data_IF_033009300336
#
_entry.id   IF_033009300336
#
_cell.length_a   1.000
_cell.length_b   1.000
_cell.length_c   1.000
_cell.angle_alpha   90.00
_cell.angle_beta   90.00
_cell.angle_gamma   90.00
#
_symmetry.space_group_name_H-M   'P 1'
#
loop_
_entity.id
_entity.type
_entity.pdbx_description
1 polymer ?
#
# COMPACT_ATOMS: atom_id res chain seq x y z
N UNK A 1 -0.03 -9.86 -8.01
CA UNK A 1 1.22 -9.40 -6.28
C UNK A 1 1.08 -7.74 -5.99
N UNK A 2 -0.14 -7.12 -6.75
CA UNK A 2 -0.77 -5.82 -6.10
C UNK A 2 -1.35 -6.05 -4.90
N UNK A 3 -2.23 -7.49 -4.72
CA UNK A 3 -2.88 -7.83 -3.78
C UNK A 3 -2.59 -7.73 -2.27
N UNK A 4 -1.26 -8.47 -2.50
CA UNK A 4 -0.77 -8.63 -0.92
C UNK A 4 0.85 -8.65 -0.74
N UNK A 5 1.35 -7.66 0.36
CA UNK A 5 2.50 -7.53 0.51
C UNK A 5 3.60 -8.65 1.16
N UNK A 6 3.10 -9.87 1.32
CA UNK A 6 3.37 -11.17 1.81
C UNK A 6 4.24 -11.52 0.99
N UNK A 7 5.39 -11.65 1.25
CA UNK A 7 6.87 -12.31 0.47
C UNK A 7 6.50 -13.79 -0.58
N UNK A 8 5.46 -14.20 0.21
CA UNK A 8 5.36 -15.76 -0.39
C UNK A 8 4.47 -16.79 0.37
N UNK A 9 4.09 -17.88 -0.14
CA UNK A 9 3.21 -18.91 0.48
C UNK A 9 2.97 -20.23 0.30
N UNK A 10 2.26 -21.02 0.95
CA UNK A 10 2.19 -22.13 0.69
C UNK A 10 2.55 -23.03 2.21
N UNK A 11 2.93 -22.55 2.80
CA UNK A 11 3.29 -22.54 4.38
C UNK A 11 1.75 -23.06 5.32
N UNK A 12 2.42 -23.77 6.60
CA UNK A 12 1.54 -24.30 7.45
C UNK A 12 1.08 -22.44 7.72
N UNK A 13 -0.27 -23.02 8.84
CA UNK A 13 -0.11 -21.81 9.51
C UNK A 13 0.63 -21.73 10.79
N UNK A 14 1.27 -20.07 11.63
CA UNK A 14 2.14 -20.08 12.58
C UNK A 14 1.08 -20.76 13.81
N UNK A 15 -0.06 -21.22 14.01
CA UNK A 15 -0.60 -21.96 14.82
C UNK A 15 -0.44 -23.35 14.87
N UNK A 16 -0.27 -24.12 13.66
CA UNK A 16 -0.21 -25.38 13.92
C UNK A 16 0.86 -25.57 14.04
N UNK A 17 2.45 -24.52 13.07
CA UNK A 17 3.28 -24.84 13.62
C UNK A 17 3.82 -24.79 15.04
N UNK A 18 3.05 -23.69 16.43
CA UNK A 18 3.52 -23.28 17.13
C UNK A 18 3.40 -24.61 18.01
N UNK A 19 1.73 -24.95 18.10
CA UNK A 19 1.06 -26.54 18.14
C UNK A 19 2.13 -27.52 17.97
N UNK A 20 2.68 -27.76 17.19
CA UNK A 20 3.56 -29.05 16.83
C UNK A 20 4.48 -28.94 17.72
N UNK A 21 5.80 -27.76 17.31
CA UNK A 21 6.95 -27.33 18.24
C UNK A 21 6.92 -26.96 19.19
N UNK A 22 5.77 -26.88 20.15
CA UNK A 22 6.27 -26.37 21.18
C UNK A 22 4.74 -26.22 22.12
N UNK A 23 3.78 -27.64 21.65
CA UNK A 23 2.45 -27.94 22.38
C UNK A 23 1.39 -26.53 22.48
N UNK A 24 2.40 -25.09 22.67
CA UNK A 24 1.14 -24.17 22.59
C UNK A 24 0.86 -23.10 21.72
N UNK A 25 -0.39 -22.39 22.26
CA UNK A 25 -0.70 -21.54 21.22
C UNK A 25 0.54 -20.23 20.81
N UNK A 26 0.21 -20.02 19.44
CA UNK A 26 1.39 -19.05 19.27
C UNK A 26 1.58 -17.50 20.08
N UNK A 27 0.24 -17.30 20.69
CA UNK A 27 0.43 -15.90 21.53
C UNK A 27 0.99 -16.46 22.92
N UNK A 28 1.01 -17.10 23.29
CA UNK A 28 1.68 -17.96 24.46
C UNK A 28 3.25 -18.20 24.54
N UNK A 29 3.57 -18.25 23.11
CA UNK A 29 5.17 -18.83 23.01
C UNK A 29 5.96 -17.09 23.70
N UNK A 30 7.40 -17.32 23.95
CA UNK A 30 7.83 -16.46 24.23
C UNK A 30 8.95 -15.82 23.04
N UNK A 31 9.44 -14.94 22.86
CA UNK A 31 10.04 -14.38 21.73
C UNK A 31 10.89 -15.08 20.67
N UNK A 32 11.87 -15.94 21.53
CA UNK A 32 12.34 -16.70 20.49
C UNK A 32 11.81 -18.05 20.04
N UNK A 33 11.26 -18.45 20.97
CA UNK A 33 10.30 -19.52 20.04
C UNK A 33 9.07 -18.99 18.80
N UNK A 34 8.70 -17.94 19.21
CA UNK A 34 7.92 -17.09 18.05
C UNK A 34 9.10 -17.12 16.47
N UNK A 35 9.77 -16.63 17.12
CA UNK A 35 10.77 -16.65 15.89
C UNK A 35 11.11 -17.88 15.20
N UNK A 36 10.98 -18.93 16.53
CA UNK A 36 11.52 -20.58 15.58
C UNK A 36 10.39 -20.58 14.87
N UNK A 37 8.82 -20.15 14.71
CA UNK A 37 7.87 -20.94 14.18
C UNK A 37 7.77 -19.93 12.47
N UNK A 38 7.88 -18.59 12.87
CA UNK A 38 8.25 -17.85 12.07
C UNK A 38 8.70 -18.00 10.95
N UNK A 39 9.81 -18.48 11.10
CA UNK A 39 11.36 -19.08 10.41
C UNK A 39 11.03 -19.99 10.00
N UNK A 40 10.27 -20.93 10.78
CA UNK A 40 9.88 -22.63 9.82
C UNK A 40 8.75 -22.10 8.94
N UNK A 41 7.76 -21.41 9.39
CA UNK A 41 6.84 -21.28 8.06
C UNK A 41 7.58 -19.99 6.55
N UNK A 42 8.39 -19.79 7.31
CA UNK A 42 9.23 -18.97 6.11
C UNK A 42 9.98 -20.20 5.52
N UNK A 43 10.54 -20.85 5.39
CA UNK A 43 11.32 -22.09 5.19
C UNK A 43 9.99 -23.21 4.79
N UNK A 44 9.13 -23.12 4.95
CA UNK A 44 7.78 -24.07 4.23
C UNK A 44 7.34 -23.52 3.12
N UNK A 45 7.47 -22.43 2.87
CA UNK A 45 6.64 -21.68 1.45
C UNK A 45 7.29 -22.64 0.57
N UNK A 46 6.19 -22.75 -0.72
CA UNK A 46 5.87 -23.20 -1.77
C UNK A 46 6.50 -22.35 -3.29
N UNK A 47 6.45 -21.32 -2.77
CA UNK A 47 6.29 -19.75 -3.65
C UNK A 47 6.82 -18.77 -2.64
N UNK A 48 8.08 -17.77 -4.05
CA UNK A 48 8.05 -16.57 -3.29
C UNK A 48 7.33 -15.57 -3.96
N UNK A 49 7.17 -14.60 -3.49
CA UNK A 49 6.78 -13.36 -4.58
C UNK A 49 8.33 -12.47 -4.77
N UNK A 50 8.20 -11.84 -5.98
CA UNK A 50 9.23 -10.84 -6.43
C UNK A 50 8.55 -9.91 -6.72
N UNK A 51 8.46 -9.09 -5.86
CA UNK A 51 7.19 -7.91 -6.36
C UNK A 51 8.41 -6.61 -7.04
N UNK A 52 9.46 -6.66 -6.49
CA UNK A 52 10.36 -5.80 -7.91
C UNK A 52 10.27 -6.15 -9.39
N UNK A 53 10.34 -7.42 -9.62
CA UNK A 53 10.39 -7.90 -11.20
C UNK A 53 8.63 -8.28 -11.26
N UNK A 54 7.58 -8.06 -10.59
CA UNK A 54 6.50 -8.69 -10.91
C UNK A 54 5.96 -9.58 -11.07
N UNK A 55 7.14 -11.06 -10.68
CA UNK A 55 6.81 -12.58 -10.91
C UNK A 55 6.53 -13.52 -9.25
N UNK A 56 6.12 -14.18 -9.66
CA UNK A 56 6.25 -15.18 -8.64
C UNK A 56 6.70 -17.01 -8.99
N UNK A 57 8.13 -17.00 -8.00
CA UNK A 57 8.56 -18.08 -8.47
C UNK A 57 8.35 -19.10 -7.32
N UNK A 58 8.83 -20.94 -7.90
CA UNK A 58 8.69 -21.82 -6.74
C UNK A 58 9.72 -21.66 -6.17
N UNK A 59 9.89 -22.11 -5.01
CA UNK A 59 10.99 -22.25 -3.83
C UNK A 59 12.02 -23.08 -4.61
N UNK A 60 11.45 -24.40 -5.44
CA UNK A 60 12.61 -25.12 -6.08
C UNK A 60 12.69 -24.56 -7.55
N UNK A 61 12.99 -23.63 -8.09
CA UNK A 61 12.88 -22.75 -9.33
C UNK A 61 14.36 -22.99 -9.37
N UNK A 62 14.77 -23.47 -10.61
CA UNK A 62 15.83 -23.65 -11.28
C UNK A 62 16.36 -22.67 -11.57
N UNK A 63 16.18 -21.18 -11.57
CA UNK A 63 16.80 -19.99 -11.95
C UNK A 63 16.68 -20.04 -13.88
N UNK A 64 16.40 -20.91 -14.32
CA UNK A 64 16.36 -21.21 -15.63
C UNK A 64 15.04 -20.87 -16.46
N UNK A 65 15.19 -20.15 -17.65
CA UNK A 65 13.89 -19.70 -18.80
C UNK A 65 14.56 -20.20 -19.73
N UNK A 66 12.87 -21.03 -20.44
CA UNK A 66 13.28 -21.18 -21.79
C UNK A 66 12.47 -20.46 -23.14
N UNK A 67 13.65 -19.97 -24.32
CA UNK A 67 12.73 -19.65 -24.96
C UNK A 67 11.94 -20.49 -26.13
N UNK A 68 10.82 -20.50 -26.35
CA UNK A 68 9.89 -21.15 -27.56
C UNK A 68 10.59 -20.73 -28.89
N UNK A 69 10.24 -21.29 -29.50
CA UNK A 69 10.29 -20.96 -31.54
C UNK A 69 9.43 -19.69 -31.55
N UNK A 70 8.29 -19.77 -31.06
CA UNK A 70 7.67 -18.13 -31.11
C UNK A 70 8.10 -16.77 -30.35
N UNK A 71 9.17 -17.21 -29.62
CA UNK A 71 9.79 -16.13 -29.07
C UNK A 71 9.49 -15.92 -27.79
N UNK A 72 8.42 -16.62 -27.21
CA UNK A 72 7.77 -16.85 -25.94
C UNK A 72 9.29 -16.95 -24.79
N UNK A 73 8.80 -16.60 -23.35
CA UNK A 73 10.16 -16.94 -22.10
C UNK A 73 8.86 -17.67 -21.55
N UNK A 74 9.53 -19.16 -21.50
CA UNK A 74 8.07 -20.09 -20.21
C UNK A 74 9.35 -20.20 -19.03
N UNK A 75 8.70 -20.21 -18.01
CA UNK A 75 9.37 -20.10 -16.85
C UNK A 75 9.63 -21.85 -16.64
N UNK A 76 10.73 -22.30 -15.91
CA UNK A 76 11.05 -23.48 -15.37
C UNK A 76 10.20 -24.37 -15.47
N UNK A 77 10.26 -25.90 -15.08
CA UNK A 77 9.37 -26.73 -14.74
C UNK A 77 8.47 -26.13 -13.51
N UNK A 78 9.64 -26.11 -12.76
CA UNK A 78 9.11 -25.72 -11.18
C UNK A 78 8.37 -24.87 -10.99
N UNK A 79 8.59 -24.01 -11.53
CA UNK A 79 8.32 -22.44 -11.44
C UNK A 79 6.21 -22.82 -11.84
N UNK A 80 6.43 -23.76 -12.98
CA UNK A 80 5.37 -23.94 -14.10
C UNK A 80 4.33 -25.09 -13.40
N UNK A 81 5.05 -25.96 -12.60
CA UNK A 81 3.75 -26.45 -11.42
C UNK A 81 3.15 -26.11 -10.74
N UNK A 82 3.86 -24.69 -10.16
CA UNK A 82 2.59 -23.90 -9.14
C UNK A 82 1.04 -23.74 -9.52
N UNK A 83 1.34 -23.57 -10.77
CA UNK A 83 -0.39 -23.51 -11.65
C UNK A 83 -1.16 -24.49 -10.94
N UNK A 84 -0.78 -26.46 -10.88
CA UNK A 84 -1.06 -27.22 -10.51
C UNK A 84 -1.18 -27.39 -9.18
N UNK A 85 -0.70 -26.58 -8.17
CA UNK A 85 -0.97 -26.74 -6.94
C UNK A 85 -1.68 -25.92 -6.08
N UNK A 86 -2.90 -27.08 -4.82
CA UNK A 86 -4.34 -26.59 -5.02
C UNK A 86 -4.57 -25.49 -4.18
N UNK A 87 -2.78 -25.02 -3.22
CA UNK A 87 -2.98 -24.06 -2.30
C UNK A 87 -2.27 -22.92 -3.15
N UNK A 88 -1.48 -23.05 -4.12
CA UNK A 88 -1.54 -21.56 -4.92
C UNK A 88 -2.43 -21.15 -5.68
N UNK A 89 -3.60 -21.74 -6.21
CA UNK A 89 -4.43 -21.77 -7.05
C UNK A 89 -5.66 -21.07 -6.04
N UNK A 90 -5.70 -21.06 -4.62
CA UNK A 90 -6.56 -20.72 -3.63
C UNK A 90 -6.20 -19.75 -3.59
N UNK A 91 -5.06 -19.26 -3.04
CA UNK A 91 -4.45 -18.13 -2.98
C UNK A 91 -4.78 -16.81 -4.37
N UNK A 92 -4.47 -17.08 -5.50
CA UNK A 92 -4.83 -16.49 -6.27
C UNK A 92 -6.24 -16.16 -6.44
N UNK A 93 -7.06 -17.26 -5.84
CA UNK A 93 -8.54 -16.80 -6.17
C UNK A 93 -9.05 -15.41 -5.33
N UNK A 94 -8.15 -15.16 -3.86
CA UNK A 94 -8.88 -14.44 -3.23
C UNK A 94 -9.21 -13.11 -3.71
N UNK A 95 -9.92 -12.14 -3.68
CA UNK A 95 -9.93 -11.14 -4.81
C UNK A 95 -9.54 -9.78 -3.48
N UNK A 96 -9.30 -8.81 -4.26
CA UNK A 96 -8.65 -7.30 -3.44
C UNK A 96 -9.62 -6.78 -2.40
N UNK A 97 -8.82 -6.76 -1.43
CA UNK A 97 -10.13 -5.69 -0.47
C UNK A 97 -10.05 -4.34 -0.54
N UNK A 98 -11.61 -3.85 -0.04
CA UNK A 98 -12.34 -2.75 -0.37
C UNK A 98 -11.60 -2.30 0.98
N UNK A 99 -11.48 -0.94 0.44
CA UNK A 99 -10.34 0.22 1.18
C UNK A 99 -10.78 -0.04 2.78
N UNK A 100 -11.82 -0.11 2.92
CA UNK A 100 -11.89 0.10 4.35
C UNK A 100 -11.06 -1.55 5.11
N UNK A 101 -10.82 -2.37 4.52
CA UNK A 101 -10.68 -3.93 4.59
C UNK A 101 -9.12 -3.63 4.76
N UNK A 102 -8.55 -2.64 4.10
CA UNK A 102 -6.78 -2.52 4.20
C UNK A 102 -6.20 -2.36 5.89
N UNK A 103 -7.07 -1.75 6.52
CA UNK A 103 -6.49 -1.96 8.40
C UNK A 103 -6.47 -3.32 8.64
N UNK A 104 -6.81 -4.07 7.97
CA UNK A 104 -6.61 -5.73 8.66
C UNK A 104 -6.00 -6.50 8.09
N UNK A 105 -4.98 -5.52 7.51
CA UNK A 105 -4.22 -6.39 6.56
C UNK A 105 -2.81 -6.39 7.96
N UNK A 106 -2.18 -7.67 8.03
CA UNK A 106 -1.46 -8.11 9.09
C UNK A 106 -0.46 -7.09 9.11
N UNK A 107 -0.12 -6.99 9.93
CA UNK A 107 1.49 -6.02 10.29
C UNK A 107 2.70 -6.45 9.93
N UNK A 108 2.51 -7.68 10.28
CA UNK A 108 4.30 -8.64 9.73
C UNK A 108 4.47 -8.61 8.21
N UNK A 109 3.39 -8.25 7.53
CA UNK A 109 3.38 -8.36 6.22
C UNK A 109 3.73 -6.92 5.49
N UNK A 110 3.68 -6.11 6.25
CA UNK A 110 4.10 -4.55 5.99
C UNK A 110 4.96 -4.51 6.06
N UNK A 111 6.17 -3.87 4.64
CA UNK A 111 7.42 -3.55 4.56
C UNK A 111 7.40 -1.52 5.28
N UNK A 112 8.07 -2.36 6.61
CA UNK A 112 7.98 -0.55 7.39
C UNK A 112 9.09 0.24 6.59
N UNK A 113 10.52 -0.42 6.22
CA UNK A 113 11.15 0.39 5.84
C UNK A 113 11.21 0.99 4.43
N UNK A 114 10.09 0.54 3.65
CA UNK A 114 9.79 0.58 2.67
C UNK A 114 8.29 1.65 3.20
N UNK A 115 7.40 1.93 3.84
CA UNK A 115 7.13 2.72 4.44
C UNK A 115 7.62 3.98 4.72
N UNK A 116 8.33 4.10 5.15
CA UNK A 116 9.91 5.11 5.84
C UNK A 116 10.41 5.91 4.82
N UNK A 117 10.78 5.07 3.68
CA UNK A 117 11.34 5.34 2.26
C UNK A 117 9.97 6.39 1.58
N UNK A 118 9.47 5.68 1.78
CA UNK A 118 7.72 6.22 0.54
C UNK A 118 7.86 7.72 1.34
N UNK A 119 7.36 7.52 2.48
CA UNK A 119 7.73 8.81 3.42
C UNK A 119 8.60 9.98 2.69
N UNK A 120 9.39 9.43 3.48
CA UNK A 120 10.31 10.13 3.17
C UNK A 120 10.98 10.85 1.45
N UNK A 121 10.52 10.22 0.97
CA UNK A 121 10.82 10.57 -1.08
C UNK A 121 9.77 11.27 -1.33
N UNK A 122 8.32 11.31 -0.87
CA UNK A 122 7.38 12.21 -1.53
C UNK A 122 6.79 13.02 -0.95
N UNK A 123 7.73 13.91 0.01
CA UNK A 123 6.78 15.20 0.78
C UNK A 123 5.97 14.64 1.80
N UNK A 124 5.68 13.43 1.97
CA UNK A 124 4.63 12.60 2.85
C UNK A 124 5.34 12.81 4.39
N UNK A 125 6.44 12.68 4.50
CA UNK A 125 7.56 13.54 5.53
C UNK A 125 6.69 14.14 6.23
N UNK A 126 6.83 15.48 5.61
CA UNK A 126 6.59 16.81 6.23
C UNK A 126 4.77 16.73 6.86
N UNK A 127 4.16 16.03 6.32
CA UNK A 127 2.45 15.63 5.79
C UNK A 127 2.39 14.63 7.68
N UNK A 128 3.39 14.21 7.58
CA UNK A 128 2.94 13.11 9.05
C UNK A 128 3.62 13.29 10.36
N UNK A 129 5.01 14.42 9.97
CA UNK A 129 5.51 14.83 11.23
C UNK A 129 4.76 15.90 11.47
N UNK A 130 3.97 16.76 10.61
CA UNK A 130 3.10 17.95 11.22
C UNK A 130 1.44 17.28 11.63
N UNK A 131 1.57 15.89 11.24
CA UNK A 131 0.12 14.84 12.06
C UNK A 131 0.50 14.47 13.25
N UNK A 132 1.93 14.58 13.38
CA UNK A 132 2.15 13.96 14.89
C UNK A 132 1.91 15.03 16.16
N UNK A 133 2.13 16.37 15.26
CA UNK A 133 1.79 17.61 16.44
C UNK A 133 0.91 18.41 15.67
N UNK A 134 -0.15 17.57 15.73
CA UNK A 134 -1.59 18.41 14.76
C UNK A 134 -1.71 19.65 14.29
N UNK A 135 -1.17 19.60 13.18
CA UNK A 135 -1.06 20.81 12.43
C UNK A 135 -2.34 21.09 11.67
N UNK A 136 -2.69 22.33 12.15
CA UNK A 136 -4.29 22.28 11.35
C UNK A 136 -4.06 22.37 9.74
N UNK A 137 -3.02 22.46 9.35
CA UNK A 137 -3.28 22.87 7.84
C UNK A 137 -2.90 21.18 7.43
N UNK A 138 -2.41 20.14 7.29
CA UNK A 138 -2.73 19.13 7.94
C UNK A 138 -4.08 18.17 7.84
N UNK A 139 -4.51 18.80 9.00
CA UNK A 139 -6.32 18.34 9.33
C UNK A 139 -6.70 19.44 8.13
N UNK A 140 -6.90 19.88 7.88
CA UNK A 140 -7.65 20.73 6.96
C UNK A 140 -7.48 19.97 5.61
N UNK A 141 -6.16 19.44 4.98
CA UNK A 141 -5.61 19.12 3.84
C UNK A 141 -6.62 17.32 4.13
N UNK A 142 -6.48 16.81 4.96
CA UNK A 142 -6.94 15.54 4.89
C UNK A 142 -8.62 15.24 5.35
N UNK A 143 -9.16 16.44 6.33
CA UNK A 143 -10.45 17.17 5.88
C UNK A 143 -11.44 17.44 4.69
N UNK A 144 -10.23 18.23 3.64
CA UNK A 144 -10.73 18.58 2.42
C UNK A 144 -10.71 17.43 1.48
N UNK A 145 -9.65 16.37 1.48
CA UNK A 145 -9.47 15.72 0.38
C UNK A 145 -10.63 14.27 1.02
N UNK A 146 -11.16 14.02 2.34
CA UNK A 146 -12.36 13.75 2.98
C UNK A 146 -13.92 13.55 3.20
N UNK A 147 -14.31 15.08 1.89
CA UNK A 147 -15.44 16.17 2.26
C UNK A 147 -15.78 16.49 3.66
N UNK A 148 -15.14 16.40 4.68
CA UNK A 148 -15.07 17.20 6.00
C UNK A 148 -16.04 18.26 5.74
N UNK A 149 -15.49 19.13 4.79
CA UNK A 149 -15.60 20.55 4.92
C UNK A 149 -16.58 20.83 3.66
N UNK A 150 -17.65 19.89 3.10
CA UNK A 150 -18.57 19.75 2.09
C UNK A 150 -19.74 20.93 2.42
N UNK A 151 -20.09 21.89 2.13
CA UNK A 151 -21.05 22.80 2.47
C UNK A 151 -20.15 24.20 2.94
N UNK A 152 -19.22 24.37 3.13
CA UNK A 152 -18.51 25.32 3.31
C UNK A 152 -17.99 26.15 2.13
N UNK A 153 -18.54 26.43 0.98
CA UNK A 153 -18.47 26.55 -0.30
C UNK A 153 -17.18 27.67 -0.32
N UNK A 154 -17.38 29.09 0.49
CA UNK A 154 -16.94 30.06 0.01
C UNK A 154 -16.02 30.31 1.24
N UNK A 155 -15.91 29.28 1.67
CA UNK A 155 -14.05 28.99 2.79
C UNK A 155 -13.25 28.39 1.74
N UNK A 156 -14.00 27.25 0.60
CA UNK A 156 -12.89 26.17 -0.19
C UNK A 156 -12.76 26.71 -1.48
N UNK A 157 -14.21 28.04 -1.84
CA UNK A 157 -14.03 28.84 -3.07
C UNK A 157 -12.25 30.10 -2.38
N UNK A 158 -12.20 30.50 -1.46
CA UNK A 158 -11.38 31.43 -1.01
C UNK A 158 -9.83 30.75 -1.15
N UNK A 159 -9.83 29.59 -0.70
CA UNK A 159 -9.10 28.58 -0.82
C UNK A 159 -8.35 27.86 -1.58
N UNK A 160 -9.24 27.69 -2.86
CA UNK A 160 -8.56 27.68 -4.28
C UNK A 160 -8.63 28.64 -4.81
N UNK A 161 -8.65 29.90 -4.62
CA UNK A 161 -8.49 30.77 -4.81
C UNK A 161 -6.92 31.64 -5.17
N UNK A 162 -6.31 30.89 -3.32
CA UNK A 162 -5.38 31.45 -2.90
C UNK A 162 -4.08 30.33 -3.71
N UNK A 163 -4.45 29.11 -3.84
CA UNK A 163 -3.36 28.20 -4.09
C UNK A 163 -3.50 28.50 -5.90
N UNK A 164 -4.46 28.65 -6.37
CA UNK A 164 -4.48 29.46 -8.05
C UNK A 164 -3.59 30.56 -7.79
N UNK A 165 -3.63 31.91 -7.34
CA UNK A 165 -2.85 32.87 -7.36
C UNK A 165 -1.54 32.48 -7.11
N UNK A 166 -0.95 31.57 -6.14
CA UNK A 166 0.07 30.86 -5.57
C UNK A 166 0.97 30.32 -6.82
N UNK A 167 0.05 29.47 -7.47
CA UNK A 167 0.65 28.53 -8.48
C UNK A 167 0.82 29.23 -10.01
N UNK A 168 0.08 30.46 -10.24
CA UNK A 168 0.42 31.79 -10.93
C UNK A 168 1.65 32.41 -10.96
N UNK A 169 1.52 32.54 -10.01
CA UNK A 169 3.05 33.77 -9.40
C UNK A 169 3.97 33.20 -9.63
N UNK A 170 4.07 31.63 -9.07
CA UNK A 170 5.32 30.75 -9.71
C UNK A 170 6.22 30.55 -10.87
N UNK A 171 4.57 30.51 -11.50
CA UNK A 171 4.63 30.19 -13.32
C UNK A 171 5.20 31.73 -13.75
N UNK A 172 5.10 32.69 -13.50
CA UNK A 172 5.27 34.38 -13.94
C UNK A 172 3.89 35.14 -14.78
N UNK A 173 2.51 34.51 -14.58
CA UNK A 173 1.86 34.31 -15.61
C UNK A 173 0.70 35.53 -14.80
N UNK A 174 0.38 36.46 -15.74
CA UNK A 174 -0.41 37.39 -14.68
C UNK A 174 -2.19 36.72 -14.90
N UNK A 175 -2.90 37.96 -13.82
CA UNK A 175 -4.23 37.91 -12.85
C UNK A 175 -5.19 37.11 -14.86
N UNK A 176 -5.04 37.51 -15.93
CA UNK A 176 -6.23 37.46 -16.98
C UNK A 176 -6.93 36.21 -17.08
N UNK A 177 -8.05 35.95 -17.05
CA UNK A 177 -9.24 34.67 -17.08
C UNK A 177 -8.72 34.32 -15.45
N UNK A 178 -8.87 34.76 -14.44
CA UNK A 178 -8.47 34.10 -13.02
C UNK A 178 -10.19 33.95 -12.88
N UNK A 179 -10.47 32.42 -12.45
CA UNK A 179 -11.66 31.74 -12.31
C UNK A 179 -11.82 31.90 -10.86
N UNK A 180 -12.64 32.27 -10.17
CA UNK A 180 -13.52 32.22 -8.51
C UNK A 180 -14.70 31.46 -8.77
N UNK A 181 -14.41 30.94 -7.54
CA UNK A 181 -15.86 29.76 -6.92
C UNK A 181 -17.18 30.56 -7.19
N UNK A 182 -18.28 30.11 -7.71
CA UNK A 182 -19.41 30.75 -7.87
C UNK A 182 -19.73 31.49 -6.35
N UNK A 183 -19.68 30.71 -5.44
CA UNK A 183 -20.07 30.66 -3.79
C UNK A 183 -19.23 31.81 -3.27
N UNK A 184 -17.39 31.87 -3.92
CA UNK A 184 -17.01 33.20 -3.12
C UNK A 184 -17.36 34.13 -3.83
N UNK A 185 -17.35 34.26 -5.22
CA UNK A 185 -17.68 35.49 -6.03
C UNK A 185 -19.27 36.20 -5.60
N UNK A 186 -20.10 35.61 -5.36
CA UNK A 186 -21.51 35.82 -4.55
C UNK A 186 -21.11 36.36 -3.40
N UNK A 187 -20.42 35.84 -2.47
CA UNK A 187 -20.17 36.22 -0.90
C UNK A 187 -19.28 37.90 -1.37
N UNK A 188 -18.11 38.08 -1.86
CA UNK A 188 -18.05 39.16 -2.00
C UNK A 188 -18.64 40.28 -2.37
N UNK A 189 -19.68 39.93 -3.76
CA UNK A 189 -20.40 40.65 -3.95
C UNK A 189 -21.64 41.85 -3.20
N UNK A 190 -21.50 40.58 -2.30
CA UNK A 190 -22.62 40.68 -0.81
C UNK A 190 -22.30 41.70 0.22
N UNK A 191 -20.85 41.26 0.64
CA UNK A 191 -20.22 42.32 1.13
C UNK A 191 -19.43 43.80 0.99
N UNK A 192 -19.44 43.78 -0.68
CA UNK A 192 -18.76 44.82 -1.56
C UNK A 192 -19.54 46.36 -1.58
#
# INVERSE_FOLDING_TARGET
>A
LRRTAAPGGGSRSITKIAKELFGKLFRNLCHNDREMVLNAQYHERRWTNDHQSLRILSTDCIHLSHGTKDGRVLPCAKCLSLSKDRVFKKALSVPMPTEENYKYTNRYFRNQILGDHYVNVKGLKTLIEAADGGSPFVEFALGALSGKYDGHEVFLGLVRAMVQKVDRDERGVGMQNFLYAPAWDEFVHIVS
#
